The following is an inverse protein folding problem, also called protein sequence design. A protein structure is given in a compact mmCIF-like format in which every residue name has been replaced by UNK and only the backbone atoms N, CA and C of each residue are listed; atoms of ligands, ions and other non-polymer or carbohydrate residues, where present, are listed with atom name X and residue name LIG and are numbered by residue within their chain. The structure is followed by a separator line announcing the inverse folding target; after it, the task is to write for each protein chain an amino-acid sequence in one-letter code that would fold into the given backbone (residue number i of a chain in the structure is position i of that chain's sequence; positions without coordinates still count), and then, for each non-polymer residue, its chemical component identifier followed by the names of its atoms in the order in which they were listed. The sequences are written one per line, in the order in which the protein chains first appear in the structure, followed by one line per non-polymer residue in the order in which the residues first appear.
data_IF_837702263823
#
_entry.id   IF_837702263823
#
_cell.length_a   1.000
_cell.length_b   1.000
_cell.length_c   1.000
_cell.angle_alpha   90.00
_cell.angle_beta   90.00
_cell.angle_gamma   90.00
#
_symmetry.space_group_name_H-M   'P 1'
#
loop_
_entity.id
_entity.type
_entity.pdbx_description
1 polymer ?
#
# COMPACT_ATOMS: atom_id res chain seq x y z
N UNK A 1 -23.49 2.69 -4.21
CA UNK A 1 -21.83 2.05 -2.96
C UNK A 1 -20.75 2.47 -3.55
N UNK A 2 -19.81 3.12 -2.61
CA UNK A 2 -18.48 3.73 -3.24
C UNK A 2 -18.00 2.35 -3.08
N UNK A 3 -16.85 1.97 -3.42
CA UNK A 3 -16.17 2.27 -4.78
C UNK A 3 -16.98 2.09 -6.21
N UNK A 4 -17.94 1.37 -6.32
CA UNK A 4 -18.50 0.39 -6.98
C UNK A 4 -18.73 1.59 -8.23
N UNK A 5 -19.73 2.37 -7.99
CA UNK A 5 -20.05 3.45 -9.24
C UNK A 5 -18.96 4.02 -9.92
N UNK A 6 -17.90 4.36 -8.80
CA UNK A 6 -16.55 5.13 -9.74
C UNK A 6 -15.93 4.25 -10.22
N UNK A 7 -15.54 2.59 -10.27
CA UNK A 7 -14.89 1.55 -11.06
C UNK A 7 -15.91 1.09 -11.92
N UNK A 8 -16.84 1.74 -12.77
CA UNK A 8 -17.78 1.07 -13.58
C UNK A 8 -17.02 1.38 -15.01
N UNK A 9 -15.78 2.03 -14.98
CA UNK A 9 -15.39 1.89 -16.41
C UNK A 9 -13.91 0.42 -16.19
N UNK A 10 -13.56 0.17 -14.99
CA UNK A 10 -12.74 -0.74 -14.80
C UNK A 10 -13.23 -2.23 -14.86
N UNK A 11 -12.89 -2.49 -16.43
CA UNK A 11 -13.63 -4.33 -16.81
C UNK A 11 -13.01 -4.91 -17.01
N UNK A 12 -11.46 -5.12 -16.67
CA UNK A 12 -11.28 -6.42 -16.31
C UNK A 12 -10.51 -5.94 -14.27
N UNK A 13 -10.00 -7.06 -14.39
CA UNK A 13 -9.66 -7.15 -12.91
C UNK A 13 -10.72 -6.72 -11.31
N UNK A 14 -11.51 -6.20 -12.04
CA UNK A 14 -12.50 -5.47 -10.67
C UNK A 14 -12.54 -6.10 -9.73
N UNK A 15 -12.54 -7.23 -9.27
CA UNK A 15 -12.22 -7.67 -8.14
C UNK A 15 -11.50 -7.74 -7.30
N UNK A 16 -10.43 -7.27 -8.16
CA UNK A 16 -9.21 -7.29 -7.59
C UNK A 16 -8.81 -5.58 -6.58
N UNK A 17 -9.29 -4.70 -7.64
CA UNK A 17 -9.41 -3.81 -7.65
C UNK A 17 -10.46 -2.93 -6.39
N UNK A 18 -11.74 -3.88 -6.11
CA UNK A 18 -12.22 -3.58 -5.24
C UNK A 18 -11.53 -4.30 -3.76
N UNK A 19 -10.75 -5.59 -4.10
CA UNK A 19 -9.81 -5.92 -2.70
C UNK A 19 -8.71 -4.92 -2.47
N UNK A 20 -8.15 -4.17 -3.18
CA UNK A 20 -6.87 -3.53 -2.71
C UNK A 20 -7.74 -2.39 -2.27
N UNK A 21 -8.62 -1.69 -2.69
CA UNK A 21 -9.53 -0.19 -2.24
C UNK A 21 -10.43 -0.38 -1.09
N UNK A 22 -10.73 -1.72 -0.82
CA UNK A 22 -11.63 -1.99 0.55
C UNK A 22 -10.74 -2.77 1.83
N UNK A 23 -9.20 -3.16 1.23
CA UNK A 23 -8.54 -3.71 1.90
C UNK A 23 -7.23 -2.86 2.75
N UNK A 24 -7.23 -2.07 1.51
CA UNK A 24 -6.84 -0.82 2.45
C UNK A 24 -7.29 0.38 3.21
N UNK A 25 -8.56 0.19 2.89
CA UNK A 25 -9.59 1.35 3.90
C UNK A 25 -10.03 0.52 5.40
N UNK A 26 -10.08 -0.78 4.98
CA UNK A 26 -10.33 -1.64 6.52
C UNK A 26 -9.12 -1.54 7.18
N UNK A 27 -7.79 -1.55 6.51
CA UNK A 27 -6.32 -1.54 7.02
C UNK A 27 -5.85 -0.32 7.62
N UNK A 28 -6.44 0.69 7.20
CA UNK A 28 -5.85 2.14 7.25
C UNK A 28 -4.74 2.46 8.71
N UNK A 29 -5.76 1.98 9.58
CA UNK A 29 -4.43 2.66 10.55
C UNK A 29 -3.32 1.61 10.99
N UNK A 30 -3.35 0.43 10.27
CA UNK A 30 -2.09 -0.19 10.60
C UNK A 30 -0.85 -0.08 9.23
N UNK A 31 -1.79 0.39 8.05
CA UNK A 31 -0.94 0.79 7.08
C UNK A 31 -0.46 2.31 6.97
N UNK A 32 -0.62 3.27 7.78
CA UNK A 32 -0.65 4.45 7.89
C UNK A 32 0.85 4.44 8.95
N UNK A 33 0.38 3.38 10.32
CA UNK A 33 1.66 3.01 11.28
C UNK A 33 2.67 2.91 10.30
N UNK A 34 2.64 1.13 9.71
CA UNK A 34 3.71 1.07 8.65
C UNK A 34 4.25 2.07 7.88
N UNK A 35 3.68 2.80 7.50
CA UNK A 35 4.29 3.87 6.32
C UNK A 35 5.11 4.84 7.31
N UNK A 36 4.19 4.94 8.54
CA UNK A 36 5.12 6.22 9.37
C UNK A 36 6.85 5.64 10.00
N UNK A 37 6.66 4.50 10.01
CA UNK A 37 8.41 4.17 10.16
C UNK A 37 9.24 4.27 9.16
N UNK A 38 8.76 4.33 7.98
CA UNK A 38 9.84 4.34 6.67
C UNK A 38 9.68 6.04 6.20
N UNK A 39 8.94 6.79 6.47
CA UNK A 39 8.08 8.06 6.06
C UNK A 39 7.69 9.04 6.79
N UNK A 40 8.32 9.13 7.99
CA UNK A 40 7.43 9.91 9.54
C UNK A 40 6.91 10.80 9.08
N UNK A 41 7.32 11.82 8.16
CA UNK A 41 6.96 13.00 7.83
C UNK A 41 5.71 12.05 6.37
N UNK A 42 4.33 12.71 6.42
CA UNK A 42 3.21 12.42 5.59
C UNK A 42 3.82 12.39 4.10
N UNK A 43 3.89 11.90 3.36
CA UNK A 43 4.20 12.17 1.72
C UNK A 43 2.08 13.21 1.04
N UNK A 44 2.42 14.02 -0.06
CA UNK A 44 1.10 14.00 -0.48
C UNK A 44 0.12 12.76 -0.95
N UNK A 45 -1.23 13.42 -0.65
CA UNK A 45 -2.31 12.51 -0.63
C UNK A 45 -2.58 11.35 -2.06
N UNK A 46 -2.27 11.99 -3.75
CA UNK A 46 -1.57 10.80 -3.80
C UNK A 46 -0.45 9.58 -4.36
N UNK A 47 0.82 10.61 -3.66
CA UNK A 47 1.89 9.41 -3.49
C UNK A 47 1.59 8.44 -2.00
N UNK A 48 0.92 9.05 -1.23
CA UNK A 48 0.44 8.03 0.21
C UNK A 48 -0.50 6.91 -0.64
N UNK A 49 -1.29 7.22 -1.51
CA UNK A 49 -1.83 6.21 -1.72
C UNK A 49 -1.68 5.06 -2.52
N UNK A 50 -0.18 4.99 -2.96
CA UNK A 50 0.39 4.35 -3.86
C UNK A 50 1.27 3.93 -2.98
N UNK A 51 1.71 4.34 -1.78
CA UNK A 51 2.48 3.32 -0.49
C UNK A 51 1.42 2.87 -0.04
N UNK A 52 0.41 3.37 0.67
CA UNK A 52 -0.72 2.51 1.26
C UNK A 52 -0.77 1.30 0.37
N UNK A 53 -1.25 1.29 -0.51
CA UNK A 53 -1.71 0.35 -1.95
C UNK A 53 -0.66 -1.19 -2.13
N UNK A 54 0.52 -0.32 -2.25
CA UNK A 54 2.05 -1.27 -2.17
C UNK A 54 1.95 -1.60 -0.65
N UNK A 55 1.71 -1.21 0.50
CA UNK A 55 1.93 -2.08 1.68
C UNK A 55 1.21 -2.74 2.19
N UNK A 56 0.15 -2.72 1.84
CA UNK A 56 -1.26 -3.72 1.51
C UNK A 56 -0.78 -4.53 1.06
N UNK A 57 -0.90 -5.10 -0.28
CA UNK A 57 -0.17 -5.96 -0.90
C UNK A 57 1.15 -6.87 -0.39
N UNK A 58 1.66 -5.65 -0.17
CA UNK A 58 3.03 -6.44 0.51
C UNK A 58 2.55 -7.26 1.96
N UNK A 59 1.97 -6.57 3.11
CA UNK A 59 1.84 -7.34 4.46
C UNK A 59 0.43 -8.54 4.65
N UNK A 60 -0.64 -7.74 3.82
CA UNK A 60 -1.76 -8.24 3.65
C UNK A 60 -2.22 -8.88 2.95
N UNK A 61 -1.68 -9.34 1.73
CA UNK A 61 -2.17 -9.92 0.09
C UNK A 61 -1.07 -10.99 0.05
N UNK A 62 -1.32 -12.54 0.63
CA UNK A 62 -1.02 -13.89 0.69
C UNK A 62 -1.21 -14.08 -0.87
N UNK A 63 -1.69 -14.22 -1.76
CA UNK A 63 -0.99 -14.67 -2.82
C UNK A 63 -0.82 -13.39 -4.25
N UNK A 64 -0.43 -12.57 -3.75
CA UNK A 64 0.65 -11.68 -4.71
C UNK A 64 1.81 -11.91 -4.43
N UNK A 65 2.64 -11.78 -5.17
CA UNK A 65 4.40 -12.00 -5.18
C UNK A 65 4.80 -10.85 -4.70
N UNK A 66 5.47 -10.29 -3.92
CA UNK A 66 6.50 -9.77 -3.67
C UNK A 66 7.08 -8.59 -4.05
N UNK A 67 7.57 -9.46 -5.72
CA UNK A 67 8.73 -8.44 -6.00
C UNK A 67 7.59 -8.12 -7.33
N UNK A 68 6.26 -8.76 -7.65
CA UNK A 68 4.99 -8.47 -8.32
C UNK A 68 4.75 -6.83 -8.18
N UNK A 69 4.34 -6.76 -7.10
CA UNK A 69 3.88 -5.89 -5.88
C UNK A 69 5.19 -4.53 -6.11
N UNK A 70 5.52 -4.95 -5.70
CA UNK A 70 6.58 -3.59 -5.58
C UNK A 70 6.53 -3.00 -7.07
N UNK A 71 7.40 -4.08 -8.12
CA UNK A 71 7.52 -3.38 -9.56
C UNK A 71 6.44 -2.70 -10.20
N UNK A 72 5.08 -3.35 -9.77
CA UNK A 72 3.57 -2.45 -10.50
C UNK A 72 3.16 -1.47 -9.74
N UNK A 73 3.18 -1.50 -8.36
CA UNK A 73 3.13 -0.09 -7.47
C UNK A 73 4.32 1.00 -8.01
N UNK A 74 5.61 0.73 -8.31
CA UNK A 74 6.23 0.99 -8.52
C UNK A 74 6.13 2.13 -10.36
N UNK A 75 5.90 1.16 -10.98
CA UNK A 75 5.31 1.80 -12.37
C UNK A 75 4.12 2.85 -11.95
N UNK A 76 3.29 2.44 -11.52
CA UNK A 76 1.66 3.01 -11.28
C UNK A 76 2.19 4.46 -10.59
N UNK A 77 3.00 4.59 -9.77
CA UNK A 77 3.38 5.78 -9.59
C UNK A 77 4.63 6.57 -10.22
N UNK A 78 5.11 5.55 -11.28
CA UNK A 78 6.10 6.61 -12.34
C UNK A 78 4.61 7.25 -13.33
N UNK A 79 3.92 6.51 -13.56
CA UNK A 79 3.43 6.56 -14.89
C UNK A 79 2.15 8.04 -14.10
N UNK A 80 1.42 8.21 -12.87
CA UNK A 80 0.94 9.03 -12.25
C UNK A 80 1.66 10.20 -12.08
N UNK A 81 3.10 10.17 -11.39
CA UNK A 81 3.65 11.14 -10.41
C UNK A 81 4.88 11.38 -10.68
N UNK A 82 5.32 10.44 -11.81
CA UNK A 82 6.91 10.54 -12.22
C UNK A 82 7.65 10.11 -11.38
N UNK A 83 9.06 10.16 -11.84
CA UNK A 83 10.12 8.94 -11.33
C UNK A 83 10.88 9.67 -10.18
N UNK A 84 10.58 10.66 -9.14
CA UNK A 84 10.97 10.90 -8.09
C UNK A 84 10.00 10.25 -6.85
N UNK A 85 8.42 10.22 -7.14
CA UNK A 85 7.10 9.63 -6.83
C UNK A 85 8.11 7.84 -6.69
N UNK A 86 7.97 7.74 -8.01
CA UNK A 86 8.26 5.90 -8.09
C UNK A 86 9.52 5.81 -7.33
N UNK A 87 10.73 6.31 -7.41
CA UNK A 87 11.59 5.99 -6.79
C UNK A 87 11.51 6.31 -4.90
N UNK A 88 10.55 7.22 -4.19
CA UNK A 88 10.52 7.30 -2.54
C UNK A 88 8.92 5.68 -2.33
N UNK A 89 8.30 5.46 -3.49
CA UNK A 89 7.61 4.21 -3.59
C UNK A 89 8.51 3.22 -3.57
N UNK A 90 9.23 2.78 -4.17
CA UNK A 90 10.34 1.64 -4.53
C UNK A 90 11.13 1.36 -3.02
N UNK A 91 11.53 2.83 -2.54
CA UNK A 91 12.66 2.39 -1.57
C UNK A 91 11.71 2.52 -0.37
N UNK A 92 10.61 2.47 -0.04
CA UNK A 92 9.58 2.34 1.33
C UNK A 92 9.39 0.77 0.98
N UNK A 93 8.81 0.62 0.11
CA UNK A 93 8.12 -0.90 -0.17
C UNK A 93 9.47 -1.76 0.14
N UNK A 94 10.63 -1.56 -0.67
CA UNK A 94 12.26 -2.24 -0.32
C UNK A 94 12.79 -2.49 1.15
N UNK A 95 12.26 -1.58 1.76
CA UNK A 95 12.43 -1.74 3.21
C UNK A 95 11.34 -2.24 4.09
N UNK A 96 10.53 -1.92 3.60
CA UNK A 96 9.32 -3.14 4.21
C UNK A 96 9.51 -3.99 4.11
N UNK A 97 9.96 -4.91 2.98
CA UNK A 97 10.16 -6.58 2.68
C UNK A 97 11.29 -6.71 3.50
N UNK A 98 12.41 -5.79 3.68
CA UNK A 98 13.53 -5.97 4.50
C UNK A 98 13.27 -5.98 6.03
N UNK A 99 12.11 -5.49 6.48
CA UNK A 99 12.03 -5.47 7.88
C UNK A 99 10.54 -5.85 8.10
N UNK A 100 10.12 -7.31 7.35
CA UNK A 100 8.49 -7.42 7.27
C UNK A 100 8.55 -8.43 8.79
N UNK A 101 9.48 -8.87 8.86
CA UNK A 101 8.67 -10.06 10.55
C UNK A 101 9.57 -8.91 11.76
N UNK A 102 10.06 -8.26 11.70
CA UNK A 102 10.09 -6.88 12.82
C UNK A 102 8.61 -6.10 12.77
N UNK A 103 8.24 -5.53 11.49
CA UNK A 103 7.01 -4.54 11.31
C UNK A 103 5.80 -5.26 11.66
N UNK A 104 5.60 -6.95 11.33
CA UNK A 104 4.61 -7.41 12.06
C UNK A 104 4.14 -7.66 13.53
N UNK A 105 6.17 -8.08 14.33
CA UNK A 105 5.78 -7.96 15.57
C UNK A 105 5.57 -6.82 16.65
N UNK A 106 6.06 -5.63 15.81
CA UNK A 106 6.02 -4.31 16.69
C UNK A 106 4.52 -3.98 16.25
N UNK A 107 3.94 -3.98 15.07
CA UNK A 107 2.13 -3.61 14.93
C UNK A 107 1.57 -4.55 15.85
N UNK A 108 1.42 -5.88 16.04
CA UNK A 108 0.71 -7.05 17.26
C UNK A 108 0.63 -6.41 18.46
N UNK A 109 2.14 -5.54 18.25
CA UNK A 109 1.25 -5.01 20.02
C UNK A 109 1.51 -3.12 20.10
N UNK A 110 0.63 -2.71 18.67
CA UNK A 110 -0.35 -1.42 19.21
C UNK A 110 -1.74 -1.84 19.96
N UNK A 111 -1.94 -0.57 20.20
CA UNK A 111 -3.32 -0.97 20.91
C UNK A 111 -4.24 -1.58 19.32
N UNK A 112 -5.42 -1.82 19.97
CA UNK A 112 -6.27 -2.43 18.89
C UNK A 112 -7.04 -1.09 17.99
N UNK A 113 -7.01 0.03 18.87
CA UNK A 113 -7.14 1.43 17.73
C UNK A 113 -6.08 1.41 16.11
N UNK A 114 -4.89 0.67 16.44
CA UNK A 114 -4.24 0.76 15.31
C UNK A 114 -4.30 -0.41 14.38
N UNK A 115 -4.10 -1.60 15.20
CA UNK A 115 -3.77 -3.51 14.65
C UNK A 115 -5.39 -3.58 13.97
#
# INVERSE_FOLDING_TARGET
MFPDRLLGAVTEDHAFVLELVHGVLRNYRALDWARAQFAPRRPRAELDAHILVGLYQLLLLDHVQDSAAVNETVGAAKTALGPRAANLVNAILRRTQAREADLRARLERQPPGIR
#
